data_IF_140932325186
#
_entry.id   IF_140932325186
#
_cell.length_a   1.000
_cell.length_b   1.000
_cell.length_c   1.000
_cell.angle_alpha   90.00
_cell.angle_beta   90.00
_cell.angle_gamma   90.00
#
_symmetry.space_group_name_H-M   'P 1'
#
loop_
_entity.id
_entity.type
_entity.pdbx_description
1 polymer ?
#
# COMPACT_ATOMS: atom_id res chain seq x y z
N UNK A 1 -25.31 9.08 -26.97
CA UNK A 1 -24.57 8.30 -25.74
C UNK A 1 -23.37 9.20 -25.42
N UNK A 2 -23.93 9.90 -24.25
CA UNK A 2 -22.61 10.49 -23.53
C UNK A 2 -21.59 9.46 -23.06
N UNK A 3 -20.20 10.14 -22.99
CA UNK A 3 -19.37 9.59 -22.73
C UNK A 3 -19.05 10.20 -21.39
N UNK A 4 -19.54 9.40 -19.90
CA UNK A 4 -18.90 9.93 -19.04
C UNK A 4 -17.41 10.64 -19.10
N UNK A 5 -17.00 11.68 -18.73
CA UNK A 5 -15.92 11.77 -19.05
C UNK A 5 -14.90 11.32 -17.17
N UNK A 6 -14.32 10.53 -17.33
CA UNK A 6 -13.74 10.16 -16.00
C UNK A 6 -13.26 11.18 -15.67
N UNK A 7 -13.18 11.65 -14.47
CA UNK A 7 -13.69 13.09 -14.19
C UNK A 7 -12.12 13.59 -13.64
N UNK A 8 -11.97 14.11 -14.66
CA UNK A 8 -10.45 15.05 -14.44
C UNK A 8 -9.93 15.47 -13.05
N UNK A 9 -8.81 15.25 -12.68
CA UNK A 9 -8.63 15.79 -11.40
C UNK A 9 -8.42 17.13 -11.58
N UNK A 10 -9.20 18.09 -11.16
CA UNK A 10 -9.45 19.25 -10.86
C UNK A 10 -8.31 19.77 -9.66
N UNK A 11 -7.45 20.51 -9.89
CA UNK A 11 -6.29 21.07 -8.62
C UNK A 11 -6.76 22.03 -8.22
N UNK A 12 -6.97 21.94 -6.72
CA UNK A 12 -7.53 22.78 -5.60
C UNK A 12 -9.28 22.81 -5.78
N UNK A 13 -10.52 21.92 -6.58
CA UNK A 13 -11.44 21.42 -6.37
C UNK A 13 -11.95 20.29 -6.18
N UNK A 14 -11.15 19.38 -6.04
CA UNK A 14 -11.42 18.03 -6.48
C UNK A 14 -9.95 17.08 -5.68
N UNK A 15 -10.15 16.94 -4.94
CA UNK A 15 -8.66 16.23 -3.84
C UNK A 15 -8.86 14.89 -4.14
N UNK A 16 -8.01 14.06 -3.86
CA UNK A 16 -8.50 12.59 -3.87
C UNK A 16 -9.16 11.85 -3.15
N UNK A 17 -10.28 10.98 -4.33
CA UNK A 17 -11.18 9.86 -3.87
C UNK A 17 -10.51 8.90 -3.71
N UNK A 18 -9.38 8.38 -4.21
CA UNK A 18 -9.22 6.73 -4.03
C UNK A 18 -7.85 6.60 -3.69
N UNK A 19 -7.46 6.60 -2.63
CA UNK A 19 -5.88 6.60 -1.83
C UNK A 19 -5.45 5.56 -1.75
N UNK A 20 -4.32 4.77 -2.09
CA UNK A 20 -3.71 3.53 -1.88
C UNK A 20 -2.73 3.98 -1.09
N UNK A 21 -2.27 2.88 -0.83
CA UNK A 21 -1.30 3.11 0.73
C UNK A 21 -0.33 2.13 1.35
N UNK A 22 0.84 1.67 0.50
CA UNK A 22 1.35 0.18 0.65
C UNK A 22 2.05 0.11 2.86
N UNK A 23 1.11 -1.19 2.78
CA UNK A 23 1.64 -1.21 4.30
C UNK A 23 2.59 -2.50 4.20
N UNK A 24 3.70 -2.19 5.28
CA UNK A 24 4.33 -3.26 5.61
C UNK A 24 4.78 -3.85 7.20
N UNK A 25 4.39 -3.11 7.82
CA UNK A 25 3.92 -3.25 9.77
C UNK A 25 5.49 -2.55 9.79
N UNK A 26 5.44 -2.00 8.99
CA UNK A 26 7.37 -0.96 9.55
C UNK A 26 6.78 0.04 9.84
N UNK A 27 7.31 0.76 11.29
CA UNK A 27 6.91 2.00 11.39
C UNK A 27 6.62 3.58 10.71
N UNK A 28 7.31 3.33 10.11
CA UNK A 28 7.17 4.03 8.99
C UNK A 28 5.94 3.78 7.55
N UNK A 29 5.85 2.52 7.30
CA UNK A 29 4.29 2.46 6.70
C UNK A 29 3.10 2.68 7.87
N UNK A 30 3.13 2.08 8.87
CA UNK A 30 2.03 2.94 10.22
C UNK A 30 1.86 4.17 10.02
N UNK A 31 2.86 4.54 9.97
CA UNK A 31 2.81 6.28 9.78
C UNK A 31 2.22 6.48 9.02
N UNK A 32 2.56 6.28 7.28
CA UNK A 32 2.03 6.46 6.35
C UNK A 32 0.33 6.33 5.63
N UNK A 33 -0.26 5.06 6.79
CA UNK A 33 -1.32 4.67 6.76
C UNK A 33 -2.19 5.32 7.86
N UNK A 34 -1.81 5.94 9.10
CA UNK A 34 -2.31 7.06 9.67
C UNK A 34 -2.36 8.35 8.91
N UNK A 35 -1.49 8.84 7.94
CA UNK A 35 -1.54 9.98 6.88
C UNK A 35 -2.57 9.78 6.15
N UNK A 36 -2.40 8.63 5.30
CA UNK A 36 -3.84 8.21 4.33
C UNK A 36 -5.55 8.42 4.93
N UNK A 37 -5.19 7.63 5.90
CA UNK A 37 -6.50 7.79 6.45
C UNK A 37 -6.57 9.50 7.04
N UNK A 38 -6.58 10.19 7.74
CA UNK A 38 -6.07 11.13 7.86
C UNK A 38 -6.34 12.42 6.54
N UNK A 39 -6.16 11.98 5.45
CA UNK A 39 -6.01 12.76 4.46
C UNK A 39 -7.39 12.18 3.90
N UNK A 40 -7.65 10.94 3.81
CA UNK A 40 -9.34 10.38 3.42
C UNK A 40 -10.39 10.91 4.04
N UNK A 41 -10.42 10.97 5.44
CA UNK A 41 -11.31 11.64 6.25
C UNK A 41 -11.76 13.09 6.08
N UNK A 42 -10.46 13.80 5.67
CA UNK A 42 -10.84 15.22 5.53
C UNK A 42 -11.45 15.81 3.76
N UNK A 43 -11.05 14.59 3.19
CA UNK A 43 -11.49 14.74 2.00
C UNK A 43 -12.50 13.83 0.94
N UNK A 44 -13.35 13.01 2.17
CA UNK A 44 -14.27 12.39 1.92
C UNK A 44 -13.93 11.39 0.78
N UNK A 45 -12.64 10.15 0.61
CA UNK A 45 -12.14 9.32 0.24
C UNK A 45 -12.25 7.95 0.72
N UNK A 46 -11.72 7.30 0.13
CA UNK A 46 -12.08 5.83 0.32
C UNK A 46 -10.18 5.47 0.41
N UNK A 47 -9.63 4.51 1.20
CA UNK A 47 -8.36 3.72 1.50
C UNK A 47 -8.25 2.57 1.24
N UNK A 48 -7.37 2.19 0.04
CA UNK A 48 -6.93 1.11 -0.15
C UNK A 48 -5.75 0.93 0.50
N UNK A 49 -5.53 0.02 1.42
CA UNK A 49 -3.82 -0.50 2.11
C UNK A 49 -3.73 -1.88 1.53
N UNK A 50 -2.50 -1.76 0.54
CA UNK A 50 -1.58 -3.13 0.17
C UNK A 50 -0.73 -3.39 0.66
N UNK A 51 -0.84 -5.04 1.32
CA UNK A 51 0.55 -5.65 1.89
C UNK A 51 0.80 -6.79 0.85
N UNK A 52 1.97 -6.46 0.23
CA UNK A 52 2.72 -7.18 -0.46
C UNK A 52 4.05 -8.02 0.32
N UNK A 53 3.86 -9.35 0.09
CA UNK A 53 4.39 -10.42 0.55
C UNK A 53 5.31 -10.81 -0.86
N UNK A 54 6.81 -10.83 0.07
CA UNK A 54 7.88 -11.10 -1.57
C UNK A 54 7.34 -12.76 -1.40
N UNK A 55 7.80 -12.91 -2.40
CA UNK A 55 7.69 -14.26 -3.39
C UNK A 55 9.01 -15.63 -2.19
N UNK A 56 8.48 -15.89 -1.59
CA UNK A 56 9.55 -17.00 -0.47
C UNK A 56 10.37 -18.15 -1.65
N UNK A 57 10.69 -18.23 -2.14
CA UNK A 57 11.30 -19.29 -3.50
C UNK A 57 12.52 -19.84 -3.53
N UNK A 58 13.63 -18.90 -2.38
CA UNK A 58 14.89 -19.26 -1.99
C UNK A 58 15.21 -19.72 -1.49
N UNK A 59 15.89 -21.18 -1.27
CA UNK A 59 16.30 -22.50 -1.08
C UNK A 59 15.18 -23.35 -0.64
N UNK A 60 13.85 -23.92 -1.44
CA UNK A 60 13.42 -24.35 -1.20
C UNK A 60 13.63 -25.51 -2.11
N UNK A 61 14.82 -25.69 -2.54
CA UNK A 61 15.59 -26.95 -3.40
C UNK A 61 16.82 -27.62 -2.27
N UNK A 62 17.09 -26.81 -1.22
CA UNK A 62 17.84 -27.52 -0.25
C UNK A 62 17.40 -28.07 1.02
N UNK A 63 17.86 -29.48 1.47
CA UNK A 63 17.62 -29.85 2.74
C UNK A 63 16.66 -28.86 4.20
N UNK A 64 15.85 -29.36 4.06
CA UNK A 64 15.24 -28.27 5.27
C UNK A 64 14.78 -27.47 4.62
N UNK A 65 14.54 -26.54 3.18
CA UNK A 65 14.40 -25.28 2.42
C UNK A 65 12.95 -25.45 2.91
N UNK A 66 12.09 -26.45 2.58
CA UNK A 66 10.77 -26.55 1.93
C UNK A 66 10.08 -25.93 3.50
N UNK A 67 10.85 -26.57 4.36
CA UNK A 67 9.89 -26.61 6.00
C UNK A 67 10.25 -24.90 6.28
N UNK A 68 11.16 -24.16 5.73
CA UNK A 68 11.53 -22.78 6.02
C UNK A 68 10.32 -22.13 5.11
N UNK A 69 10.05 -22.04 4.10
CA UNK A 69 9.49 -21.65 3.11
C UNK A 69 8.15 -22.04 3.46
N UNK A 70 7.71 -22.76 3.56
CA UNK A 70 6.41 -23.07 4.24
C UNK A 70 6.39 -22.14 5.84
N UNK A 71 6.95 -22.15 6.52
CA UNK A 71 6.94 -21.12 7.83
C UNK A 71 6.82 -20.03 7.69
N UNK A 72 7.68 -19.11 6.49
CA UNK A 72 7.60 -17.81 6.37
C UNK A 72 6.35 -17.42 5.38
N UNK A 73 5.84 -18.68 4.74
CA UNK A 73 4.37 -18.15 4.48
C UNK A 73 3.47 -18.30 5.11
N UNK A 74 3.38 -19.45 6.36
CA UNK A 74 2.37 -18.96 7.55
C UNK A 74 2.76 -17.41 8.21
N UNK A 75 4.06 -17.08 8.50
CA UNK A 75 4.17 -15.82 9.22
C UNK A 75 3.30 -14.42 8.12
N UNK A 76 3.65 -14.39 6.88
CA UNK A 76 3.58 -13.79 6.01
C UNK A 76 2.02 -13.96 6.18
N UNK A 77 1.32 -15.01 6.49
CA UNK A 77 -0.28 -15.56 6.08
C UNK A 77 -0.91 -14.54 7.12
N UNK A 78 -0.17 -14.50 8.09
CA UNK A 78 -0.63 -14.42 9.84
C UNK A 78 -0.46 -13.03 9.97
N UNK A 79 0.85 -12.19 9.42
CA UNK A 79 1.23 -10.83 9.69
C UNK A 79 -0.05 -10.04 8.20
N UNK A 80 -0.58 -10.60 7.12
CA UNK A 80 -1.54 -10.08 6.79
C UNK A 80 -3.01 -9.71 7.29
N UNK A 81 -3.17 -11.67 7.83
CA UNK A 81 -4.51 -11.18 8.79
C UNK A 81 -4.64 -10.27 10.16
N UNK A 82 -3.35 -9.87 10.61
CA UNK A 82 -3.26 -8.96 11.71
C UNK A 82 -3.93 -7.61 10.80
N UNK A 83 -3.22 -7.24 9.92
CA UNK A 83 -2.90 -6.07 9.49
C UNK A 83 -4.50 -5.44 8.75
N UNK A 84 -4.99 -7.14 8.08
CA UNK A 84 -6.72 -6.83 7.78
C UNK A 84 -7.30 -6.38 8.73
N UNK A 85 -7.08 -7.09 10.12
CA UNK A 85 -7.89 -6.83 11.45
C UNK A 85 -7.99 -5.06 11.67
N UNK A 86 -6.35 -4.94 11.83
CA UNK A 86 -6.60 -3.35 12.38
C UNK A 86 -7.02 -2.33 11.25
N UNK A 87 -7.31 -2.72 9.54
CA UNK A 87 -7.56 -2.03 9.01
C UNK A 87 -9.20 -1.71 9.20
N UNK A 88 -10.11 -2.88 9.04
CA UNK A 88 -11.24 -3.16 9.37
C UNK A 88 -11.50 -2.03 10.95
N UNK A 89 -10.89 -2.47 12.04
CA UNK A 89 -10.89 -1.81 13.13
C UNK A 89 -10.85 -0.13 13.22
N UNK A 90 -9.86 0.49 12.09
CA UNK A 90 -9.61 1.71 11.83
C UNK A 90 -10.98 2.28 11.28
N UNK A 91 -11.31 1.42 9.74
CA UNK A 91 -12.80 1.83 9.23
C UNK A 91 -13.90 2.12 10.09
N UNK A 92 -13.84 1.01 11.25
CA UNK A 92 -15.13 1.59 12.12
C UNK A 92 -14.45 2.79 12.81
N UNK A 93 -13.63 2.87 13.31
CA UNK A 93 -13.40 3.94 14.51
C UNK A 93 -13.48 5.48 13.83
N UNK A 94 -12.76 5.48 12.46
CA UNK A 94 -12.90 6.61 11.73
C UNK A 94 -13.84 7.22 11.05
N UNK A 95 -14.75 6.22 11.00
CA UNK A 95 -15.85 6.31 9.78
C UNK A 95 -15.63 6.25 8.32
N UNK A 96 -14.88 6.32 7.84
CA UNK A 96 -14.23 5.67 6.84
C UNK A 96 -13.95 4.32 5.85
N UNK A 97 -13.92 4.76 4.63
CA UNK A 97 -14.10 3.20 3.59
C UNK A 97 -12.85 3.11 3.50
N UNK A 98 -12.55 2.07 4.59
CA UNK A 98 -11.02 1.37 3.96
C UNK A 98 -11.25 -0.19 3.38
N UNK A 99 -10.39 -0.58 2.43
CA UNK A 99 -10.11 -2.00 1.83
C UNK A 99 -8.85 -2.62 2.20
N UNK A 100 -8.26 -3.60 2.60
CA UNK A 100 -7.29 -4.37 2.44
C UNK A 100 -6.98 -5.35 1.64
N UNK A 101 -6.31 -5.42 0.97
CA UNK A 101 -5.65 -6.51 -0.09
C UNK A 101 -4.33 -6.64 0.50
N UNK A 102 -3.86 -8.30 0.38
CA UNK A 102 -2.90 -8.93 0.38
C UNK A 102 -2.25 -9.63 -1.02
N UNK A 103 -1.76 -9.23 -1.81
CA UNK A 103 -0.51 -9.53 -2.53
C UNK A 103 0.77 -10.38 -2.59
N UNK A 104 1.35 -11.42 -3.44
CA UNK A 104 2.61 -11.67 -3.34
C UNK A 104 3.21 -11.12 -4.76
N UNK A 105 4.49 -11.12 -4.32
CA UNK A 105 5.55 -10.19 -5.86
C UNK A 105 6.49 -9.35 -5.24
N UNK A 106 6.50 -8.49 -6.28
CA UNK A 106 7.68 -7.30 -6.59
C UNK A 106 6.74 -6.54 -6.05
N UNK A 107 7.02 -5.73 -4.98
CA UNK A 107 6.12 -4.27 -4.23
C UNK A 107 5.74 -3.15 -5.76
N UNK A 108 6.74 -3.08 -5.93
CA UNK A 108 6.35 -1.59 -7.08
C UNK A 108 5.60 -2.44 -8.07
N UNK A 109 5.41 -3.70 -8.46
CA UNK A 109 5.10 -4.07 -10.18
C UNK A 109 3.41 -4.48 -9.09
N UNK A 110 2.90 -5.18 -7.88
CA UNK A 110 2.23 -5.44 -7.31
C UNK A 110 1.02 -3.75 -6.97
N UNK A 111 2.09 -3.16 -6.24
CA UNK A 111 1.22 -1.74 -6.32
C UNK A 111 0.83 -0.72 -7.63
N UNK A 112 1.77 -1.30 -8.40
CA UNK A 112 1.25 -0.48 -9.74
C UNK A 112 -0.17 -0.79 -10.28
N UNK A 113 -0.28 -2.31 -10.16
CA UNK A 113 -1.24 -3.10 -10.55
C UNK A 113 -2.46 -2.76 -10.01
N UNK A 114 -2.56 -2.72 -9.20
CA UNK A 114 -3.40 -2.50 -8.01
C UNK A 114 -3.83 -1.04 -8.12
N UNK A 115 -3.08 0.28 -8.07
CA UNK A 115 -3.66 1.47 -7.74
C UNK A 115 -3.82 1.60 -9.33
N UNK A 116 -3.67 0.76 -10.59
CA UNK A 116 -4.33 1.17 -12.11
C UNK A 116 -5.78 0.56 -11.86
N UNK A 117 -6.27 -0.95 -10.84
CA UNK A 117 -7.13 -1.67 -11.07
C UNK A 117 -8.02 -0.87 -10.09
N UNK A 118 -7.86 -0.18 -8.92
CA UNK A 118 -9.00 0.88 -8.84
C UNK A 118 -8.99 2.11 -8.54
N UNK A 119 -7.84 2.64 -9.67
CA UNK A 119 -7.89 3.77 -10.54
C UNK A 119 -7.74 4.87 -9.00
N UNK A 120 -6.62 4.33 -8.26
CA UNK A 120 -6.14 5.90 -7.59
C UNK A 120 -5.66 6.53 -7.98
N UNK A 121 -6.40 7.58 -6.99
CA UNK A 121 -5.89 8.73 -7.58
C UNK A 121 -4.62 9.38 -7.09
N UNK A 122 -4.08 8.93 -5.54
CA UNK A 122 -2.91 9.09 -4.87
C UNK A 122 -2.34 7.65 -3.82
N UNK A 123 -0.76 7.61 -4.32
CA UNK A 123 -0.30 6.87 -3.51
C UNK A 123 0.29 6.93 -2.36
N UNK A 124 0.35 6.64 -1.47
CA UNK A 124 1.34 7.08 -0.25
C UNK A 124 1.78 5.55 0.26
N UNK A 125 3.49 5.97 0.29
CA UNK A 125 4.31 4.87 1.07
C UNK A 125 5.01 5.84 2.09
N UNK A 126 5.81 4.94 3.42
CA UNK A 126 6.49 4.62 4.24
C UNK A 126 8.22 5.16 3.53
N UNK A 127 8.67 5.77 4.32
CA UNK A 127 10.14 6.01 3.82
C UNK A 127 10.45 4.73 4.68
N UNK A 128 11.91 3.98 3.73
CA UNK A 128 12.60 3.08 3.99
C UNK A 128 12.68 3.20 5.08
N UNK A 129 12.67 2.26 6.00
CA UNK A 129 13.32 1.84 7.39
C UNK A 129 15.05 1.23 7.22
N UNK A 130 15.27 0.65 6.58
CA UNK A 130 16.37 -0.04 6.23
C UNK A 130 17.78 0.81 6.20
N UNK A 131 17.59 2.19 5.59
CA UNK A 131 18.70 2.73 5.36
C UNK A 131 18.73 3.58 6.42
N UNK A 132 20.23 3.43 7.48
CA UNK A 132 20.27 4.22 8.28
C UNK A 132 21.06 5.79 8.21
N UNK A 133 20.46 6.32 7.00
CA UNK A 133 20.02 7.61 6.64
C UNK A 133 18.78 7.81 5.79
N UNK A 134 17.91 8.81 6.20
CA UNK A 134 16.66 9.16 5.65
C UNK A 134 16.45 9.18 4.55
N UNK A 135 17.20 8.07 3.54
CA UNK A 135 16.60 7.98 2.20
C UNK A 135 15.22 7.33 1.85
N UNK A 136 15.18 7.99 0.91
CA UNK A 136 13.35 7.73 -0.03
C UNK A 136 13.82 6.00 -0.47
N UNK A 137 12.85 4.71 0.22
CA UNK A 137 13.22 4.01 -0.31
C UNK A 137 13.15 3.69 -2.02
N UNK A 138 13.87 2.68 -2.41
CA UNK A 138 13.88 2.15 -3.91
C UNK A 138 12.20 2.12 -4.09
N UNK A 139 11.63 1.53 -3.38
CA UNK A 139 10.09 1.51 -4.10
C UNK A 139 9.40 3.34 -4.49
N UNK A 140 9.60 3.96 -3.00
CA UNK A 140 8.93 5.54 -3.46
C UNK A 140 9.58 5.80 -4.83
N UNK A 141 10.83 5.89 -5.17
CA UNK A 141 11.38 6.41 -6.01
C UNK A 141 10.80 5.61 -7.37
N UNK A 142 10.65 4.23 -7.42
CA UNK A 142 10.05 3.46 -8.65
C UNK A 142 8.47 4.35 -8.90
N UNK A 143 7.99 4.50 -7.77
CA UNK A 143 6.42 5.14 -8.31
C UNK A 143 6.52 6.53 -8.91
N UNK A 144 7.70 7.18 -8.46
CA UNK A 144 7.94 8.71 -8.57
C UNK A 144 7.82 8.51 -9.81
N UNK A 145 9.29 8.24 -10.26
CA UNK A 145 9.48 7.64 -11.61
C UNK A 145 8.54 7.32 -12.82
N UNK A 146 6.97 6.67 -12.46
CA UNK A 146 6.76 5.97 -13.17
C UNK A 146 5.79 7.54 -13.64
N UNK A 147 5.41 8.58 -12.91
CA UNK A 147 4.62 9.70 -13.05
C UNK A 147 3.36 9.52 -13.44
N UNK A 148 2.64 8.51 -12.58
CA UNK A 148 1.65 7.96 -12.98
C UNK A 148 0.15 8.77 -11.83
N UNK A 149 0.72 8.72 -10.46
CA UNK A 149 0.04 9.02 -9.46
C UNK A 149 1.02 10.27 -9.19
N UNK A 150 0.49 11.54 -7.88
CA UNK A 150 1.02 11.73 -7.36
C UNK A 150 1.26 10.79 -5.68
N UNK A 151 2.57 10.68 -5.33
CA UNK A 151 3.39 9.82 -4.61
C UNK A 151 3.38 10.34 -3.28
N UNK A 152 3.44 10.48 -2.32
CA UNK A 152 3.45 10.99 -0.38
C UNK A 152 4.29 9.71 -0.33
N UNK A 153 5.49 10.30 0.23
CA UNK A 153 6.70 9.49 1.43
C UNK A 153 6.62 10.07 2.53
N UNK A 154 6.03 9.26 3.48
CA UNK A 154 6.01 9.45 5.15
C UNK A 154 7.11 8.99 5.72
N UNK A 155 8.21 9.85 6.07
CA UNK A 155 9.18 9.90 6.98
C UNK A 155 8.64 9.07 8.14
#
# INVERSE_FOLDING_TARGET
>A
MTQEAAGQFELGTDGPKVILVGVDDSTTSLRAASYAAGLARRQGASVTAVFVAPIASMGAATPGGAGLVAAQREALGQLAEDMRRRAEEAAKDLGIPITFIAAEGDAYTEIRRIADEIRADAVVVGASAHAGHRLVGSLAVRLVRAGRWPVTVVP
#
